data_IF_546282278782
#
_entry.id   IF_546282278782
#
_cell.length_a   1.000
_cell.length_b   1.000
_cell.length_c   1.000
_cell.angle_alpha   90.00
_cell.angle_beta   90.00
_cell.angle_gamma   90.00
#
_symmetry.space_group_name_H-M   'P 1'
#
loop_
_entity.id
_entity.type
_entity.pdbx_description
1 polymer ?
#
# COMPACT_ATOMS: atom_id res chain seq x y z
N UNK A 1 18.07 -24.98 -26.44
CA UNK A 1 17.39 -24.67 -25.25
C UNK A 1 18.69 -24.99 -24.30
N UNK A 2 18.99 -24.67 -23.03
CA UNK A 2 20.04 -24.37 -22.38
C UNK A 2 19.45 -24.81 -20.83
N UNK A 3 20.09 -25.87 -20.01
CA UNK A 3 19.64 -26.92 -18.68
C UNK A 3 20.91 -24.89 -17.98
N UNK A 4 20.16 -23.81 -16.87
CA UNK A 4 21.02 -23.64 -16.42
C UNK A 4 20.56 -24.09 -14.80
N UNK A 5 21.64 -24.14 -14.12
CA UNK A 5 21.37 -24.14 -12.59
C UNK A 5 22.27 -22.78 -12.08
N UNK A 6 21.32 -21.75 -10.99
CA UNK A 6 21.35 -20.43 -10.44
C UNK A 6 22.31 -20.97 -9.45
N UNK A 7 23.40 -20.17 -9.24
CA UNK A 7 24.06 -20.30 -8.14
C UNK A 7 23.48 -19.40 -7.03
N UNK A 8 22.91 -18.69 -7.10
CA UNK A 8 21.93 -17.83 -5.84
C UNK A 8 20.77 -18.54 -5.20
N UNK A 9 20.07 -19.49 -5.97
CA UNK A 9 18.83 -20.08 -5.62
C UNK A 9 18.72 -21.77 -5.73
N UNK A 10 19.41 -22.43 -6.43
CA UNK A 10 19.85 -23.61 -6.69
C UNK A 10 19.03 -24.00 -7.62
N UNK A 11 18.10 -23.33 -8.22
CA UNK A 11 16.89 -23.31 -8.68
C UNK A 11 17.70 -23.61 -10.41
N UNK A 12 17.06 -24.78 -11.17
CA UNK A 12 17.24 -25.29 -12.51
C UNK A 12 16.28 -24.81 -13.43
N UNK A 13 16.55 -24.46 -14.53
CA UNK A 13 15.68 -23.89 -15.57
C UNK A 13 16.20 -23.84 -16.48
N UNK A 14 15.32 -23.95 -17.71
CA UNK A 14 15.88 -23.52 -18.72
C UNK A 14 15.51 -22.57 -19.92
N UNK A 15 16.23 -22.24 -20.17
CA UNK A 15 16.45 -21.01 -21.48
C UNK A 15 17.12 -20.93 -22.41
N UNK A 16 16.45 -20.16 -23.40
CA UNK A 16 16.92 -19.70 -24.36
C UNK A 16 18.42 -19.03 -24.83
N UNK A 17 19.19 -19.40 -25.42
CA UNK A 17 20.55 -18.67 -25.56
C UNK A 17 20.55 -16.83 -25.39
N UNK A 18 19.21 -16.64 -26.00
CA UNK A 18 19.29 -15.21 -26.24
C UNK A 18 18.46 -14.51 -24.82
N UNK A 19 17.77 -15.18 -24.10
CA UNK A 19 17.47 -15.05 -22.91
C UNK A 19 18.58 -14.89 -21.77
N UNK A 20 19.73 -15.41 -22.08
CA UNK A 20 20.77 -15.58 -21.13
C UNK A 20 21.26 -14.28 -20.51
N UNK A 21 21.25 -13.73 -19.48
CA UNK A 21 21.86 -12.64 -18.79
C UNK A 21 23.10 -12.99 -17.88
N UNK A 22 24.38 -12.58 -17.85
CA UNK A 22 25.46 -13.11 -17.29
C UNK A 22 25.47 -13.11 -15.91
N UNK A 23 25.15 -11.74 -15.67
CA UNK A 23 24.67 -11.50 -13.82
C UNK A 23 23.29 -12.18 -13.42
N UNK A 24 22.71 -12.57 -14.23
CA UNK A 24 20.84 -12.80 -13.54
C UNK A 24 20.02 -13.47 -14.48
N UNK A 25 20.69 -14.97 -14.61
CA UNK A 25 19.84 -15.49 -15.60
C UNK A 25 18.57 -16.21 -14.67
N UNK A 26 18.64 -16.47 -13.67
CA UNK A 26 17.20 -16.95 -13.28
C UNK A 26 16.71 -15.48 -12.31
N UNK A 27 16.46 -14.44 -12.45
CA UNK A 27 16.14 -13.14 -11.95
C UNK A 27 16.36 -13.05 -10.43
N UNK A 28 16.76 -13.72 -9.61
CA UNK A 28 16.64 -13.59 -8.59
C UNK A 28 17.77 -12.65 -7.72
N UNK A 29 18.99 -12.34 -8.67
CA UNK A 29 19.58 -11.19 -7.99
C UNK A 29 18.78 -9.59 -8.23
N UNK A 30 18.18 -9.91 -9.28
CA UNK A 30 16.99 -8.60 -9.52
C UNK A 30 16.08 -8.63 -8.58
N UNK A 31 15.18 -9.78 -7.81
CA UNK A 31 14.61 -9.73 -6.77
C UNK A 31 15.09 -9.55 -5.45
N UNK A 32 16.07 -9.71 -5.45
CA UNK A 32 17.09 -9.20 -4.13
C UNK A 32 17.49 -7.45 -4.06
N UNK A 33 18.08 -7.38 -5.12
CA UNK A 33 18.37 -5.97 -5.69
C UNK A 33 17.04 -4.36 -4.95
N UNK A 34 15.89 -5.02 -5.94
CA UNK A 34 14.47 -4.66 -5.46
C UNK A 34 14.29 -4.61 -4.19
N UNK A 35 14.33 -5.85 -3.61
CA UNK A 35 13.65 -5.39 -1.76
C UNK A 35 14.75 -4.52 -1.41
N UNK A 36 15.55 -4.77 -1.62
CA UNK A 36 16.96 -3.99 -0.97
C UNK A 36 16.67 -2.07 -1.33
N UNK A 37 16.54 -1.99 -2.76
CA UNK A 37 16.27 -0.29 -3.21
C UNK A 37 14.92 0.11 -2.86
N UNK A 38 13.93 -1.01 -2.60
CA UNK A 38 12.73 -0.56 -2.19
C UNK A 38 12.33 -0.18 -0.43
N UNK A 39 13.66 -1.06 0.59
CA UNK A 39 13.79 -1.09 1.84
C UNK A 39 14.10 0.18 1.86
N UNK A 40 15.21 0.66 1.49
CA UNK A 40 16.33 2.12 1.25
C UNK A 40 14.90 3.64 0.77
N UNK A 41 14.40 3.13 0.05
CA UNK A 41 13.22 4.41 -0.81
C UNK A 41 12.20 4.06 0.22
N UNK A 42 12.10 3.38 1.19
CA UNK A 42 11.01 3.37 2.09
C UNK A 42 11.08 4.04 3.05
N UNK A 43 12.79 3.96 3.65
CA UNK A 43 13.19 4.66 4.83
C UNK A 43 13.15 6.26 4.94
N UNK A 44 13.96 6.34 3.77
CA UNK A 44 13.79 7.91 2.75
C UNK A 44 12.61 8.49 3.37
N UNK A 45 11.47 7.75 2.43
CA UNK A 45 10.00 8.44 2.71
C UNK A 45 9.44 8.58 3.62
N UNK A 46 9.43 7.70 4.44
CA UNK A 46 9.36 7.58 6.01
C UNK A 46 10.29 8.83 7.02
N UNK A 47 11.10 9.01 6.89
CA UNK A 47 12.16 10.24 7.39
C UNK A 47 11.51 11.58 6.75
N UNK A 48 11.15 11.52 5.96
CA UNK A 48 10.48 12.98 5.09
C UNK A 48 9.13 13.27 5.34
N UNK A 49 8.47 12.00 5.10
CA UNK A 49 6.71 12.57 5.13
C UNK A 49 5.96 12.03 6.44
N UNK A 50 6.44 10.94 7.69
CA UNK A 50 6.12 10.75 8.31
C UNK A 50 6.32 12.02 9.85
N UNK A 51 5.02 12.58 9.84
CA UNK A 51 4.77 13.59 10.75
C UNK A 51 3.81 13.44 11.50
N UNK A 52 4.06 13.99 13.01
CA UNK A 52 2.52 13.98 14.03
C UNK A 52 2.23 12.48 14.04
N UNK A 53 2.74 11.31 13.88
CA UNK A 53 2.04 10.13 13.63
C UNK A 53 0.93 9.86 12.31
N UNK A 54 1.60 10.50 11.78
CA UNK A 54 0.76 10.12 10.53
C UNK A 54 2.02 9.63 8.81
N UNK A 55 1.55 9.21 8.47
CA UNK A 55 2.73 9.13 7.10
C UNK A 55 1.49 9.95 5.70
N UNK A 56 2.24 11.26 5.47
CA UNK A 56 1.06 11.53 4.66
C UNK A 56 0.93 11.27 3.18
N UNK A 57 1.99 10.71 2.16
CA UNK A 57 1.44 9.93 1.25
C UNK A 57 0.50 8.90 1.47
N UNK A 58 0.39 8.23 2.62
CA UNK A 58 -1.12 7.20 3.18
C UNK A 58 -2.42 8.19 2.58
N UNK A 59 -2.22 9.11 2.85
CA UNK A 59 -3.51 9.87 2.92
C UNK A 59 -4.31 10.87 1.72
N UNK A 60 -3.07 10.74 0.65
CA UNK A 60 -3.32 10.75 -0.49
C UNK A 60 -3.71 9.26 -1.07
N UNK A 61 -3.54 7.96 -0.90
CA UNK A 61 -3.44 7.29 -1.64
C UNK A 61 -4.86 6.79 -2.23
N UNK A 62 -4.68 6.28 -3.55
CA UNK A 62 -6.14 6.02 -4.14
C UNK A 62 -6.86 5.11 -3.24
N UNK A 63 -7.93 4.52 -3.71
CA UNK A 63 -8.68 3.08 -3.34
C UNK A 63 -7.70 2.17 -4.57
N UNK A 64 -7.60 1.06 -3.98
CA UNK A 64 -7.18 -0.09 -4.66
C UNK A 64 -8.37 -0.87 -5.85
N UNK A 65 -8.13 -0.96 -7.04
CA UNK A 65 -8.76 -1.22 -7.93
C UNK A 65 -9.22 -2.53 -7.45
N UNK A 66 -8.71 -3.77 -6.70
CA UNK A 66 -9.28 -4.91 -6.49
C UNK A 66 -9.80 -4.34 -5.02
N UNK A 67 -10.44 -3.83 -5.01
CA UNK A 67 -11.24 -3.27 -3.67
C UNK A 67 -12.33 -3.44 -3.85
N UNK A 68 -13.31 -4.60 -3.14
CA UNK A 68 -14.25 -5.39 -3.58
C UNK A 68 -15.32 -4.12 -2.95
N UNK A 69 -15.18 -3.14 -2.00
CA UNK A 69 -16.22 -2.15 -1.56
C UNK A 69 -15.81 -0.93 -2.84
N UNK A 70 -15.12 -0.88 -3.39
CA UNK A 70 -14.43 0.17 -4.13
C UNK A 70 -13.59 1.44 -3.47
N UNK A 71 -13.78 1.19 -1.71
CA UNK A 71 -13.38 2.09 -0.88
C UNK A 71 -12.56 1.90 0.12
N UNK A 72 -11.00 2.46 0.38
CA UNK A 72 -10.24 1.84 1.24
C UNK A 72 -11.03 2.23 2.97
N UNK A 73 -10.70 1.29 3.65
CA UNK A 73 -11.32 1.30 4.85
C UNK A 73 -12.87 0.95 5.18
N UNK A 74 -13.37 0.50 4.27
CA UNK A 74 -15.03 0.06 3.41
C UNK A 74 -15.25 -1.81 3.60
N UNK A 75 -15.86 -2.23 4.65
CA UNK A 75 -15.66 -4.24 3.95
C UNK A 75 -17.06 -4.74 5.02
N UNK A 76 -17.58 -5.30 3.39
CA UNK A 76 -18.82 -6.17 4.39
C UNK A 76 -18.60 -7.46 5.19
N UNK A 77 -18.92 -7.71 6.33
CA UNK A 77 -19.29 -8.63 7.04
C UNK A 77 -20.02 -9.34 7.01
N UNK A 78 -19.28 -10.51 6.47
CA UNK A 78 -20.10 -11.75 6.32
C UNK A 78 -20.83 -12.21 7.47
N UNK A 79 -20.67 -12.23 8.33
CA UNK A 79 -21.47 -13.17 9.12
C UNK A 79 -22.33 -12.37 10.12
N UNK A 80 -22.74 -10.80 9.85
CA UNK A 80 -23.58 -9.94 10.51
C UNK A 80 -24.60 -9.33 9.63
N UNK A 81 -24.38 -9.28 7.98
CA UNK A 81 -24.56 -9.12 7.14
C UNK A 81 -24.37 -7.66 7.08
N UNK A 82 -23.48 -7.07 7.27
CA UNK A 82 -23.19 -5.54 7.49
C UNK A 82 -22.45 -4.76 7.11
N UNK A 83 -22.40 -3.57 6.48
CA UNK A 83 -21.18 -2.97 5.96
C UNK A 83 -20.51 -2.22 7.20
N UNK A 84 -19.31 -2.00 7.04
CA UNK A 84 -18.12 -1.88 8.03
C UNK A 84 -16.97 -0.86 7.45
N UNK A 85 -17.25 0.48 8.30
CA UNK A 85 -16.44 1.55 7.65
C UNK A 85 -15.56 1.82 8.95
N UNK A 86 -14.34 1.77 8.92
CA UNK A 86 -13.37 1.94 9.77
C UNK A 86 -12.49 2.72 9.47
N UNK A 87 -11.81 3.68 10.15
CA UNK A 87 -10.47 4.46 9.91
C UNK A 87 -9.43 4.64 10.92
N UNK A 88 -8.30 4.33 10.85
CA UNK A 88 -7.28 4.65 11.61
C UNK A 88 -6.81 6.54 12.10
N UNK A 89 -6.29 7.32 12.92
CA UNK A 89 -5.73 8.08 12.23
C UNK A 89 -4.75 8.67 13.44
N UNK A 90 -3.36 8.51 13.16
CA UNK A 90 -2.64 9.03 14.18
C UNK A 90 -2.51 7.96 15.29
N UNK A 91 -2.40 6.76 15.30
CA UNK A 91 -2.51 5.67 15.79
C UNK A 91 -3.61 5.14 16.90
N UNK A 92 -4.81 6.38 16.25
CA UNK A 92 -6.13 5.58 16.84
C UNK A 92 -7.12 5.51 16.02
N UNK A 93 -7.97 4.40 16.67
CA UNK A 93 -9.66 4.34 15.78
C UNK A 93 -10.43 5.62 15.58
N UNK A 94 -10.42 6.58 14.24
CA UNK A 94 -11.65 7.51 14.80
C UNK A 94 -12.62 7.21 13.71
N UNK A 95 -12.67 5.97 13.06
CA UNK A 95 -14.10 5.58 12.27
C UNK A 95 -14.30 3.55 12.91
N UNK A 96 -14.98 3.77 13.61
CA UNK A 96 -15.70 2.18 13.35
C UNK A 96 -17.17 2.13 13.83
N UNK A 97 -17.75 2.18 12.82
CA UNK A 97 -19.31 1.81 12.48
C UNK A 97 -19.35 1.20 11.22
N UNK A 98 -20.72 0.16 11.97
CA UNK A 98 -21.42 -0.84 10.90
C UNK A 98 -23.34 -0.32 10.22
N UNK A 99 -22.97 -0.20 9.14
CA UNK A 99 -24.44 0.07 8.26
C UNK A 99 -25.16 -1.02 7.42
N UNK A 100 -26.08 -0.88 7.35
CA UNK A 100 -27.09 -2.07 6.39
C UNK A 100 -26.77 -1.45 5.12
N UNK A 101 -26.93 -0.40 4.56
CA UNK A 101 -26.23 0.06 3.17
C UNK A 101 -24.62 0.11 2.73
N UNK A 102 -24.11 -0.07 1.87
CA UNK A 102 -22.94 0.24 1.59
C UNK A 102 -22.31 1.70 1.72
N UNK A 103 -23.30 1.89 0.47
CA UNK A 103 -23.30 3.59 0.50
C UNK A 103 -23.09 4.78 1.66
N UNK A 104 -24.22 4.27 2.81
CA UNK A 104 -23.92 4.65 4.22
C UNK A 104 -22.09 4.57 4.78
N UNK A 105 -22.00 3.45 4.69
CA UNK A 105 -20.68 3.26 5.56
C UNK A 105 -19.47 4.10 4.26
N UNK A 106 -19.35 4.02 2.96
CA UNK A 106 -18.81 4.73 2.27
C UNK A 106 -18.86 6.45 2.30
N UNK A 107 -19.83 7.22 2.64
CA UNK A 107 -20.13 8.38 2.74
C UNK A 107 -19.56 8.44 4.54
N UNK A 108 -19.70 7.81 5.40
CA UNK A 108 -19.43 8.32 6.45
C UNK A 108 -17.75 8.12 6.49
N UNK A 109 -16.99 7.04 5.65
CA UNK A 109 -15.23 6.82 5.81
C UNK A 109 -15.32 8.21 4.92
N UNK A 110 -15.97 8.76 3.99
CA UNK A 110 -15.87 10.04 3.27
C UNK A 110 -15.39 11.09 3.92
N UNK A 111 -16.50 11.24 4.95
CA UNK A 111 -16.51 12.58 6.12
C UNK A 111 -15.43 12.44 6.70
N UNK A 112 -15.12 11.19 7.51
CA UNK A 112 -14.21 10.53 8.33
C UNK A 112 -12.19 10.87 7.54
N UNK A 113 -12.58 10.96 6.36
CA UNK A 113 -10.91 11.39 5.94
C UNK A 113 -11.13 12.35 5.69
N UNK A 114 -12.12 13.44 5.58
CA UNK A 114 -12.28 15.12 5.18
C UNK A 114 -12.30 16.00 6.73
N UNK A 115 -12.62 15.07 7.23
CA UNK A 115 -12.51 15.64 9.06
C UNK A 115 -11.24 15.85 9.09
N UNK A 116 -10.68 14.19 9.29
CA UNK A 116 -9.31 14.23 10.15
C UNK A 116 -8.19 14.62 8.85
N UNK A 117 -8.11 13.85 7.62
CA UNK A 117 -7.13 14.48 6.29
C UNK A 117 -6.84 15.70 5.53
N UNK A 118 -7.94 16.62 6.16
CA UNK A 118 -7.89 17.97 5.21
C UNK A 118 -7.09 18.48 5.67
N UNK A 119 -7.35 19.12 7.27
CA UNK A 119 -6.78 19.83 7.99
C UNK A 119 -5.13 19.24 8.22
N UNK A 120 -5.03 18.29 7.84
CA UNK A 120 -3.13 17.90 8.07
C UNK A 120 -2.89 18.29 7.11
N UNK A 121 -3.91 17.63 5.98
CA UNK A 121 -3.50 18.14 4.01
C UNK A 121 -2.65 19.88 3.42
N UNK A 122 -3.52 20.80 4.68
CA UNK A 122 -3.80 21.88 3.93
C UNK A 122 -2.36 22.15 4.83
N UNK A 123 -2.24 21.84 5.93
CA UNK A 123 -1.02 22.57 6.99
C UNK A 123 0.50 21.77 5.97
N UNK A 124 0.61 20.63 5.83
CA UNK A 124 1.68 20.14 5.42
C UNK A 124 2.17 20.70 3.91
N UNK A 125 1.34 21.01 2.81
CA UNK A 125 1.29 21.46 1.55
C UNK A 125 1.57 23.05 2.37
N UNK A 126 1.07 23.92 3.10
CA UNK A 126 1.40 25.31 3.18
C UNK A 126 2.86 25.74 3.99
N UNK A 127 3.37 24.27 4.45
CA UNK A 127 4.79 24.30 4.77
C UNK A 127 5.67 24.06 4.06
N UNK A 128 5.58 23.22 2.79
CA UNK A 128 6.23 23.01 1.55
C UNK A 128 6.78 21.55 1.93
N UNK A 129 6.02 20.37 2.67
CA UNK A 129 6.90 19.00 2.88
C UNK A 129 6.27 17.85 1.92
N UNK A 130 4.69 18.68 1.41
CA UNK A 130 3.82 17.98 0.59
C UNK A 130 4.21 18.48 -0.80
#
# INVERSE_FOLDING_TARGET
>A
MWYCNCHLCGRFFLMPQTAYKKDNPCNCLWAIRKKEIGARLYKEQVQKFHVEGTFLPLLLKEDNVNNTSGVRGVSFNEKTGRWVAYMSFKGKNVLRKSFECKEEAIRERRKAELFYFRPVLKKYVSEGVL
#
